data_IF_909381974867
#
_entry.id   IF_909381974867
#
_cell.length_a   1.000
_cell.length_b   1.000
_cell.length_c   1.000
_cell.angle_alpha   90.00
_cell.angle_beta   90.00
_cell.angle_gamma   90.00
#
_symmetry.space_group_name_H-M   'P 1'
#
loop_
_entity.id
_entity.type
_entity.pdbx_description
1 polymer ?
#
# COMPACT_ATOMS: atom_id res chain seq x y z
N UNK A 1 23.51 -17.12 -10.21
CA UNK A 1 22.79 -17.65 -10.59
C UNK A 1 22.25 -18.30 -12.24
N UNK A 2 22.78 -18.77 -12.40
CA UNK A 2 22.88 -19.28 -14.13
C UNK A 2 21.08 -19.28 -14.80
N UNK A 3 20.33 -19.07 -14.00
CA UNK A 3 18.89 -18.98 -14.21
C UNK A 3 18.40 -17.70 -14.74
N UNK A 4 17.03 -17.71 -15.44
CA UNK A 4 16.74 -15.92 -15.44
C UNK A 4 16.20 -15.45 -14.24
N UNK A 5 16.48 -14.04 -13.72
CA UNK A 5 15.70 -13.30 -12.74
C UNK A 5 14.54 -13.36 -12.18
N UNK A 6 13.46 -14.13 -13.62
CA UNK A 6 12.60 -14.23 -12.80
C UNK A 6 12.15 -15.25 -11.77
N UNK A 7 12.53 -16.04 -12.74
CA UNK A 7 12.88 -17.85 -11.54
C UNK A 7 12.05 -17.20 -10.22
N UNK A 8 12.75 -16.40 -9.78
CA UNK A 8 13.05 -15.59 -8.30
C UNK A 8 11.37 -15.62 -8.62
N UNK A 9 10.96 -14.28 -9.06
CA UNK A 9 9.48 -13.81 -8.77
C UNK A 9 8.21 -14.54 -9.00
N UNK A 10 8.32 -16.09 -9.73
CA UNK A 10 7.58 -17.23 -10.04
C UNK A 10 8.07 -18.33 -9.11
N UNK A 11 9.05 -18.09 -7.94
CA UNK A 11 9.42 -19.37 -6.95
C UNK A 11 9.96 -20.14 -7.10
N UNK A 12 10.80 -20.60 -8.35
CA UNK A 12 11.09 -21.27 -9.15
C UNK A 12 12.40 -21.95 -8.20
N UNK A 13 12.92 -20.34 -8.26
CA UNK A 13 14.65 -20.32 -7.48
C UNK A 13 14.32 -19.34 -6.26
N UNK A 14 15.45 -19.85 -5.15
CA UNK A 14 15.50 -18.74 -4.13
C UNK A 14 16.43 -18.27 -4.02
N UNK A 15 16.51 -17.02 -3.56
CA UNK A 15 18.19 -15.79 -3.93
C UNK A 15 18.96 -16.45 -2.20
N UNK A 16 19.80 -17.37 -2.75
CA UNK A 16 20.83 -18.11 -1.74
C UNK A 16 21.90 -16.61 -1.08
N UNK A 17 22.41 -16.20 -2.06
CA UNK A 17 23.75 -15.06 -1.93
C UNK A 17 22.94 -13.77 -2.88
N UNK A 18 23.37 -12.91 -2.08
CA UNK A 18 23.03 -11.34 -2.75
C UNK A 18 24.23 -10.04 -2.57
N UNK A 19 24.54 -9.88 -3.69
CA UNK A 19 25.67 -8.41 -4.07
C UNK A 19 25.37 -7.62 -2.52
N UNK A 20 26.14 -6.66 -1.45
CA UNK A 20 25.88 -5.39 -0.95
C UNK A 20 24.96 -4.71 -1.84
N UNK A 21 23.87 -4.34 -1.10
CA UNK A 21 23.00 -3.30 -2.01
C UNK A 21 22.95 -1.97 -0.68
N UNK A 22 23.19 -1.16 -1.43
CA UNK A 22 23.23 0.26 -0.50
C UNK A 22 22.21 1.07 -1.75
N UNK A 23 21.24 2.19 -0.79
CA UNK A 23 20.40 2.98 -0.98
C UNK A 23 20.96 4.81 -0.35
N UNK A 24 20.66 5.34 -1.43
CA UNK A 24 20.32 6.82 -1.50
C UNK A 24 18.58 6.85 -2.02
N UNK A 25 18.16 7.38 -0.97
CA UNK A 25 16.84 7.62 -0.95
C UNK A 25 16.24 8.95 -1.56
N UNK A 26 15.69 8.97 -3.04
CA UNK A 26 15.16 10.32 -3.18
C UNK A 26 13.87 10.21 -3.06
N UNK A 27 13.36 9.35 -3.41
CA UNK A 27 11.42 9.72 -2.89
C UNK A 27 11.29 8.51 -1.91
N UNK A 28 10.62 8.67 -1.12
CA UNK A 28 10.14 8.08 0.39
C UNK A 28 8.56 7.67 0.05
N UNK A 29 8.46 6.69 -0.23
CA UNK A 29 7.34 5.51 -0.44
C UNK A 29 7.25 4.41 -0.27
N UNK A 30 7.63 3.99 -0.69
CA UNK A 30 8.02 1.47 0.27
C UNK A 30 9.19 1.52 0.94
N UNK A 31 9.71 2.60 1.44
CA UNK A 31 10.52 2.31 2.68
C UNK A 31 11.88 1.14 1.76
N UNK A 32 12.38 1.08 0.91
CA UNK A 32 13.08 0.42 0.37
C UNK A 32 14.08 0.29 0.57
N UNK A 33 15.22 1.32 1.70
CA UNK A 33 16.40 1.57 2.02
C UNK A 33 16.27 0.13 3.33
N UNK A 34 15.16 -0.18 3.58
CA UNK A 34 14.64 -1.16 4.99
C UNK A 34 13.81 -2.05 4.48
N UNK A 35 13.69 -2.29 3.75
CA UNK A 35 12.70 -3.28 2.75
C UNK A 35 13.48 -4.73 2.57
N UNK A 36 12.96 -5.39 2.79
CA UNK A 36 13.32 -6.91 2.28
C UNK A 36 12.67 -7.39 1.01
N UNK A 37 12.03 -6.66 0.42
CA UNK A 37 11.09 -6.76 -0.78
C UNK A 37 11.74 -6.01 -2.34
N UNK A 38 11.47 -6.78 -3.44
CA UNK A 38 11.68 -6.03 -4.28
C UNK A 38 10.59 -6.58 -5.50
N UNK A 39 10.11 -5.36 -6.30
CA UNK A 39 9.43 -5.83 -7.59
C UNK A 39 9.59 -5.57 -8.77
N UNK A 40 9.35 -6.10 -9.82
CA UNK A 40 9.68 -6.23 -11.01
C UNK A 40 8.36 -6.39 -11.89
N UNK A 41 8.39 -5.44 -13.35
CA UNK A 41 7.48 -5.98 -14.07
C UNK A 41 8.00 -7.09 -15.14
N UNK A 42 7.50 -8.05 -15.72
CA UNK A 42 8.03 -8.43 -16.92
C UNK A 42 7.09 -7.91 -17.71
N UNK A 43 7.60 -6.98 -18.93
CA UNK A 43 6.80 -6.66 -20.26
C UNK A 43 6.45 -8.20 -21.08
N UNK A 44 6.95 -8.89 -20.94
CA UNK A 44 6.29 -10.42 -21.81
C UNK A 44 4.67 -10.37 -20.79
N UNK A 45 3.93 -9.99 -21.09
CA UNK A 45 2.44 -10.22 -20.47
C UNK A 45 2.10 -8.79 -19.46
N UNK A 46 3.10 -8.23 -19.52
CA UNK A 46 2.45 -7.09 -17.99
C UNK A 46 2.38 -7.72 -17.13
N UNK A 47 3.18 -8.55 -16.11
CA UNK A 47 3.29 -9.14 -15.02
C UNK A 47 4.27 -8.41 -13.99
N UNK A 48 3.26 -7.71 -13.22
CA UNK A 48 4.05 -7.10 -11.86
C UNK A 48 4.18 -7.95 -11.09
N UNK A 49 5.17 -8.62 -10.37
CA UNK A 49 5.32 -9.22 -9.39
C UNK A 49 6.15 -8.86 -8.21
N UNK A 50 6.18 -9.24 -7.12
CA UNK A 50 6.81 -9.26 -5.96
C UNK A 50 7.96 -10.21 -5.48
N UNK A 51 8.55 -9.82 -5.08
CA UNK A 51 9.83 -10.93 -4.50
C UNK A 51 10.37 -10.43 -2.99
N UNK A 52 10.54 -11.44 -1.75
CA UNK A 52 11.01 -11.20 -0.39
C UNK A 52 12.22 -11.93 -0.08
N UNK A 53 13.23 -10.92 0.65
CA UNK A 53 14.02 -12.04 0.82
C UNK A 53 15.19 -11.24 2.08
N UNK A 54 15.42 -11.37 3.63
CA UNK A 54 16.22 -10.88 3.85
C UNK A 54 17.64 -10.68 3.57
N UNK A 55 18.06 -11.20 2.72
CA UNK A 55 19.17 -11.18 1.90
C UNK A 55 19.22 -10.21 0.97
N UNK A 56 17.98 -9.50 0.77
CA UNK A 56 17.85 -8.10 -0.49
C UNK A 56 17.87 -6.86 0.76
N UNK A 57 18.00 -6.59 1.87
CA UNK A 57 18.28 -5.77 2.92
C UNK A 57 19.73 -5.00 2.45
N UNK A 58 19.37 -3.73 2.44
CA UNK A 58 20.25 -2.87 2.14
C UNK A 58 20.99 -2.79 3.35
N UNK A 59 22.98 -3.01 3.33
CA UNK A 59 23.77 -2.73 3.92
C UNK A 59 23.95 -1.17 4.79
N UNK A 60 23.51 -0.45 3.96
CA UNK A 60 23.71 1.20 4.63
C UNK A 60 22.47 1.69 3.35
N UNK A 61 21.84 2.81 4.40
CA UNK A 61 21.39 3.92 3.68
C UNK A 61 21.59 5.32 3.62
N UNK A 62 21.37 6.41 2.48
CA UNK A 62 21.85 7.35 2.70
C UNK A 62 20.71 8.67 2.83
N UNK A 63 20.15 8.91 3.42
CA UNK A 63 18.24 9.28 4.07
C UNK A 63 18.60 10.92 4.12
N UNK A 64 18.81 11.92 3.01
CA UNK A 64 18.85 13.45 3.13
C UNK A 64 17.59 14.11 2.83
N UNK A 65 16.69 14.24 3.67
CA UNK A 65 15.67 14.97 2.94
C UNK A 65 15.81 16.15 1.48
N UNK A 66 16.71 17.05 1.83
CA UNK A 66 17.01 17.95 0.78
C UNK A 66 17.04 16.74 -0.64
N UNK A 67 17.33 15.63 -0.77
CA UNK A 67 17.54 15.05 -1.96
C UNK A 67 15.98 14.70 -2.73
N UNK A 68 14.50 15.14 -1.64
CA UNK A 68 13.57 14.71 -1.92
C UNK A 68 13.02 16.49 -2.45
N UNK A 69 13.42 18.06 -2.58
CA UNK A 69 12.90 18.75 -2.72
C UNK A 69 12.29 19.24 -4.01
N UNK A 70 12.92 18.34 -4.90
CA UNK A 70 12.60 18.46 -6.51
C UNK A 70 11.72 17.28 -6.77
N UNK A 71 10.36 16.43 -6.00
CA UNK A 71 10.03 15.81 -5.78
C UNK A 71 8.56 16.47 -6.37
N UNK A 72 8.06 16.34 -7.44
CA UNK A 72 7.17 17.00 -7.94
C UNK A 72 5.62 16.59 -6.83
N UNK A 73 4.78 17.46 -6.81
CA UNK A 73 3.90 17.16 -5.72
C UNK A 73 2.78 15.93 -5.59
N UNK A 74 2.57 15.62 -6.96
CA UNK A 74 1.81 14.34 -7.23
C UNK A 74 2.45 13.19 -6.84
N UNK A 75 3.79 12.86 -6.95
CA UNK A 75 4.90 12.18 -6.16
C UNK A 75 4.64 12.02 -5.17
N UNK A 76 5.03 13.40 -4.56
CA UNK A 76 4.65 13.48 -2.88
C UNK A 76 4.05 12.77 -2.35
N UNK A 77 2.73 13.03 -2.97
CA UNK A 77 1.07 12.57 -2.38
C UNK A 77 1.21 10.99 -2.56
N UNK A 78 1.73 10.70 -3.90
CA UNK A 78 1.69 8.83 -4.29
C UNK A 78 2.24 8.17 -3.15
N UNK A 79 3.74 9.15 -2.77
CA UNK A 79 4.27 8.26 -1.63
C UNK A 79 3.79 8.18 -0.39
N UNK A 80 3.29 9.18 0.29
CA UNK A 80 2.53 9.47 0.95
C UNK A 80 1.26 8.43 1.25
N UNK A 81 0.75 7.99 0.18
CA UNK A 81 -0.06 6.70 -0.12
C UNK A 81 0.18 5.69 0.11
N UNK A 82 1.25 5.32 -0.42
CA UNK A 82 2.52 4.29 -0.29
C UNK A 82 2.65 3.88 1.51
N UNK A 83 3.24 4.38 2.02
CA UNK A 83 3.28 4.61 3.15
C UNK A 83 2.25 4.60 4.14
N UNK A 84 1.47 5.32 4.19
CA UNK A 84 -0.29 4.46 4.72
C UNK A 84 -0.32 3.30 4.31
N UNK A 85 -0.52 2.91 2.82
CA UNK A 85 -1.10 1.19 2.65
C UNK A 85 0.41 0.32 3.09
N UNK A 86 1.15 0.55 3.24
CA UNK A 86 2.19 -0.67 3.90
C UNK A 86 2.10 -0.63 4.96
N UNK A 87 1.65 0.42 6.13
CA UNK A 87 0.62 0.37 7.34
C UNK A 87 -0.28 -0.48 7.39
N UNK A 88 -1.12 0.13 6.66
CA UNK A 88 -2.12 -0.56 6.92
C UNK A 88 -2.90 -2.06 6.29
N UNK A 89 -2.11 -2.51 5.28
CA UNK A 89 -1.64 -3.98 5.13
C UNK A 89 -1.24 -5.01 5.95
N UNK A 90 -0.70 -4.07 6.86
CA UNK A 90 0.02 -5.04 8.59
C UNK A 90 -1.53 -4.73 9.70
N UNK A 91 -1.74 -3.56 9.50
CA UNK A 91 -2.59 -3.33 10.21
C UNK A 91 -4.43 -4.01 10.35
N UNK A 92 -5.04 -4.24 9.01
CA UNK A 92 -5.87 -4.89 8.94
C UNK A 92 -5.60 -6.43 9.15
N UNK A 93 -5.70 -7.21 10.63
CA UNK A 93 -5.44 -8.61 10.39
C UNK A 93 -6.81 -8.85 11.76
N UNK A 94 -6.85 -10.21 12.42
CA UNK A 94 -7.29 -10.81 12.96
C UNK A 94 -6.79 -11.14 14.03
N UNK A 95 -5.70 -10.72 14.39
CA UNK A 95 -4.66 -10.71 15.59
C UNK A 95 -5.60 -9.81 16.34
N UNK A 96 -6.05 -10.39 17.90
CA UNK A 96 -5.74 -9.61 19.06
C UNK A 96 -5.07 -9.26 19.76
N UNK A 97 -5.21 -8.12 20.47
CA UNK A 97 -4.46 -7.82 22.02
C UNK A 97 -3.09 -6.94 20.98
N UNK A 98 -3.23 -6.70 20.08
CA UNK A 98 -1.76 -6.10 19.34
C UNK A 98 -1.62 -4.33 19.71
N UNK A 99 -1.93 -4.28 21.32
CA UNK A 99 -2.36 -2.73 21.78
C UNK A 99 -1.01 -2.12 21.16
N UNK A 100 0.10 -2.54 21.84
CA UNK A 100 1.70 -1.41 20.92
C UNK A 100 1.74 -1.51 19.72
N UNK A 101 1.72 -2.37 19.02
CA UNK A 101 1.71 -2.87 17.85
C UNK A 101 0.97 -1.53 16.77
N UNK A 102 -0.80 -1.74 16.90
CA UNK A 102 -1.86 -0.74 16.81
C UNK A 102 -1.16 0.93 17.04
N UNK A 103 -1.01 0.87 18.26
CA UNK A 103 -0.55 2.11 18.37
C UNK A 103 0.43 3.25 17.59
N UNK A 104 1.87 2.51 17.80
CA UNK A 104 2.59 2.61 16.43
C UNK A 104 2.41 3.05 15.13
N UNK A 105 1.51 2.11 14.42
CA UNK A 105 0.88 1.98 13.36
C UNK A 105 -0.33 3.25 13.10
N UNK A 106 -1.68 3.38 14.37
CA UNK A 106 -2.07 4.69 14.10
C UNK A 106 -1.18 5.84 14.30
N UNK A 107 -0.33 5.82 15.49
CA UNK A 107 0.39 7.25 15.64
C UNK A 107 1.30 7.45 14.24
N UNK A 108 1.82 6.61 13.40
CA UNK A 108 2.22 6.63 11.75
C UNK A 108 1.81 7.34 11.25
N UNK A 109 0.07 6.79 10.87
CA UNK A 109 -0.69 7.13 9.81
C UNK A 109 -1.29 8.52 10.35
N UNK A 110 -1.55 9.06 11.57
CA UNK A 110 -1.68 10.61 11.65
C UNK A 110 -0.80 11.51 11.36
N UNK A 111 0.65 10.67 11.84
CA UNK A 111 1.71 11.90 11.92
C UNK A 111 2.04 11.83 9.98
N UNK A 112 1.99 10.49 9.69
CA UNK A 112 1.97 10.89 7.79
C UNK A 112 0.43 12.02 7.30
N UNK A 113 -0.85 11.73 7.84
CA UNK A 113 -1.28 12.70 7.46
C UNK A 113 -1.12 14.16 7.50
N UNK A 114 -0.65 14.42 8.72
CA UNK A 114 -0.46 15.87 9.29
C UNK A 114 1.04 16.25 8.78
N UNK A 115 1.82 15.12 8.34
CA UNK A 115 3.36 15.67 7.14
C UNK A 115 2.81 15.77 5.93
N UNK A 116 1.98 15.09 5.38
CA UNK A 116 1.70 15.68 4.07
C UNK A 116 1.20 16.69 3.54
N UNK A 117 0.24 16.92 4.33
CA UNK A 117 -0.40 18.78 3.74
C UNK A 117 0.90 20.03 4.71
N UNK A 118 1.65 20.01 5.03
CA UNK A 118 2.57 20.91 5.41
C UNK A 118 3.69 20.72 3.90
N UNK A 119 4.34 19.44 3.74
CA UNK A 119 5.44 18.81 2.68
C UNK A 119 4.74 19.55 1.49
N UNK A 120 3.59 19.33 1.08
CA UNK A 120 2.83 19.83 -0.40
C UNK A 120 2.66 21.49 -0.17
N UNK A 121 2.39 22.16 1.10
CA UNK A 121 2.67 23.62 1.31
C UNK A 121 4.22 24.23 1.47
N UNK A 122 4.88 23.80 1.86
CA UNK A 122 6.02 23.75 1.97
C UNK A 122 7.33 22.39 1.53
N UNK A 123 7.25 22.54 0.29
CA UNK A 123 7.94 21.52 -0.34
C UNK A 123 9.83 21.38 -0.40
N UNK A 124 10.18 22.50 -0.16
CA UNK A 124 11.52 22.23 0.09
C UNK A 124 12.07 22.63 2.05
N UNK A 125 10.71 22.32 2.65
CA UNK A 125 11.01 22.20 3.80
C UNK A 125 11.58 21.19 4.83
N UNK A 126 12.83 21.46 5.10
CA UNK A 126 13.58 20.03 5.49
C UNK A 126 12.86 19.27 6.41
N UNK A 127 12.30 19.60 7.73
CA UNK A 127 11.64 19.09 8.51
C UNK A 127 10.42 18.38 8.39
N UNK A 128 9.76 18.78 7.50
CA UNK A 128 8.32 18.07 6.84
C UNK A 128 8.84 17.06 6.27
N UNK A 129 9.87 17.11 4.90
CA UNK A 129 10.28 15.89 4.63
C UNK A 129 11.48 14.97 5.28
N UNK A 130 11.68 15.56 6.10
CA UNK A 130 12.17 14.61 7.50
C UNK A 130 11.64 13.43 7.59
N UNK A 131 10.52 13.98 8.06
CA UNK A 131 9.29 12.88 8.80
C UNK A 131 8.64 12.01 7.91
N UNK A 132 8.25 12.46 6.52
CA UNK A 132 7.82 11.77 5.57
C UNK A 132 9.08 10.76 5.35
N UNK A 133 10.03 10.85 5.17
CA UNK A 133 11.16 10.08 5.10
C UNK A 133 11.24 8.67 5.85
N UNK A 134 10.92 9.52 6.80
CA UNK A 134 11.37 8.80 8.02
C UNK A 134 10.11 7.55 7.99
N UNK A 135 8.99 8.38 7.93
CA UNK A 135 8.02 7.82 8.27
C UNK A 135 7.90 6.23 6.92
N UNK A 136 8.28 6.47 6.22
CA UNK A 136 8.36 5.53 5.08
C UNK A 136 9.34 4.44 5.32
N UNK A 137 10.14 4.88 6.01
CA UNK A 137 11.44 3.60 6.31
C UNK A 137 10.49 2.78 7.73
N UNK A 138 9.92 3.37 8.91
CA UNK A 138 9.10 2.65 9.59
C UNK A 138 7.76 1.90 9.13
N UNK A 139 7.26 2.08 8.11
CA UNK A 139 5.95 1.80 7.51
C UNK A 139 5.75 0.11 6.69
N UNK A 140 7.25 0.53 6.60
CA UNK A 140 7.81 -0.94 5.34
C UNK A 140 9.04 -1.66 6.31
N UNK A 141 9.79 -1.57 7.59
CA UNK A 141 10.96 -2.09 7.99
C UNK A 141 10.05 -2.89 9.05
N UNK A 142 8.90 -3.78 9.05
CA UNK A 142 8.20 -4.63 10.02
C UNK A 142 7.39 -4.53 11.28
N UNK A 143 8.04 -3.00 11.56
CA UNK A 143 7.75 -2.70 12.76
C UNK A 143 6.23 -2.26 13.08
N UNK A 144 5.66 -2.43 12.43
CA UNK A 144 4.05 -2.18 12.41
C UNK A 144 3.29 -2.97 11.62
N UNK A 145 3.73 -4.18 11.99
CA UNK A 145 3.25 -5.54 11.83
C UNK A 145 4.03 -6.82 12.37
N UNK A 146 4.37 -6.47 13.93
CA UNK A 146 5.15 -7.14 14.79
C UNK A 146 3.79 -7.78 15.41
N UNK A 147 4.31 -9.32 15.19
CA UNK A 147 3.14 -10.03 15.81
C UNK A 147 1.94 -10.25 15.26
N UNK A 148 1.61 -9.99 13.69
CA UNK A 148 0.62 -9.61 13.24
C UNK A 148 0.85 -10.43 11.83
N UNK A 149 -0.59 -11.10 11.47
CA UNK A 149 -0.48 -11.57 9.81
C UNK A 149 -1.16 -10.29 8.61
N UNK A 150 -0.13 -10.43 7.90
CA UNK A 150 -0.23 -9.05 6.92
C UNK A 150 -1.39 -9.72 5.88
N UNK A 151 -1.97 -8.05 5.25
CA UNK A 151 -3.01 -8.81 4.40
C UNK A 151 -2.72 -8.40 2.74
N UNK A 152 -2.30 -7.73 2.48
CA UNK A 152 -1.70 -7.65 1.18
C UNK A 152 -2.39 -7.62 -0.37
N UNK A 153 -3.91 -7.37 0.42
CA UNK A 153 -4.81 -7.51 -0.89
C UNK A 153 -4.99 -6.26 -1.53
N UNK A 154 -4.70 -5.28 -1.40
CA UNK A 154 -4.77 -3.68 -1.84
C UNK A 154 -3.44 -3.35 -2.84
N UNK A 155 -2.44 -4.38 -2.29
CA UNK A 155 -1.45 -4.15 -3.03
C UNK A 155 -1.35 -5.16 -4.35
N UNK A 156 -1.56 -6.30 -4.14
CA UNK A 156 -1.87 -7.45 -5.36
C UNK A 156 -2.48 -7.04 -5.74
N UNK A 157 -3.99 -6.20 -5.73
CA UNK A 157 -4.97 -5.60 -6.83
C UNK A 157 -4.51 -4.65 -7.64
N UNK A 158 -3.49 -3.78 -6.79
CA UNK A 158 -2.86 -2.53 -8.02
C UNK A 158 -1.87 -3.21 -8.35
N UNK A 159 -1.33 -3.83 -8.08
CA UNK A 159 0.19 -4.54 -9.41
C UNK A 159 -0.47 -4.65 -10.70
N UNK A 160 -2.02 -5.72 -10.36
CA UNK A 160 -2.66 -5.80 -11.98
C UNK A 160 -2.20 -3.83 -12.44
N UNK A 161 -3.37 -3.22 -11.77
CA UNK A 161 -3.25 -2.19 -12.52
C UNK A 161 -1.91 -1.22 -12.99
N UNK A 162 -1.03 -0.84 -11.93
CA UNK A 162 0.06 -0.59 -12.31
C UNK A 162 0.72 -1.44 -13.63
N UNK A 163 0.52 -3.37 -13.41
CA UNK A 163 0.93 -3.56 -15.45
C UNK A 163 0.26 -3.06 -16.20
N UNK A 164 -1.04 -2.82 -16.33
CA UNK A 164 -1.87 -2.96 -17.54
C UNK A 164 -1.63 -1.56 -17.92
N UNK A 165 -1.52 -0.52 -16.95
CA UNK A 165 -1.64 0.88 -17.43
C UNK A 165 -0.29 2.09 -16.99
N UNK A 166 0.53 1.40 -16.58
CA UNK A 166 1.76 2.29 -15.88
C UNK A 166 1.45 2.73 -15.37
N UNK A 167 0.92 3.01 -14.27
CA UNK A 167 0.13 4.06 -13.38
C UNK A 167 1.12 4.28 -12.25
N UNK A 168 1.37 5.00 -11.70
CA UNK A 168 1.81 5.75 -10.43
C UNK A 168 1.23 4.78 -9.51
N UNK A 169 1.97 4.22 -8.70
CA UNK A 169 1.90 2.75 -7.25
C UNK A 169 0.94 3.49 -6.93
N UNK A 170 1.11 4.48 -5.78
CA UNK A 170 0.45 5.17 -5.01
C UNK A 170 -0.90 5.77 -4.94
N UNK A 171 -0.65 6.00 -6.28
CA UNK A 171 -2.11 6.70 -6.92
C UNK A 171 -3.46 5.65 -7.41
N UNK A 172 -2.36 3.97 -7.57
CA UNK A 172 -3.41 2.98 -8.24
C UNK A 172 -3.86 2.66 -6.82
N UNK A 173 -2.96 2.44 -5.57
CA UNK A 173 -3.22 2.09 -4.24
C UNK A 173 -4.77 2.54 -3.76
N UNK A 174 -4.37 4.26 -3.44
CA UNK A 174 -5.48 5.07 -3.06
C UNK A 174 -6.86 5.17 -4.01
N UNK A 175 -6.36 4.82 -5.53
CA UNK A 175 -7.75 4.65 -5.96
C UNK A 175 -8.88 3.12 -5.81
N UNK A 176 -7.90 2.00 -5.77
CA UNK A 176 -8.84 0.85 -5.28
C UNK A 176 -8.98 0.49 -3.67
N UNK A 177 -8.50 1.40 -2.88
CA UNK A 177 -8.17 0.90 -1.40
C UNK A 177 -9.79 0.96 -0.76
N UNK A 178 -10.42 2.17 -1.18
CA UNK A 178 -11.85 2.21 -0.48
C UNK A 178 -12.86 1.78 -0.97
N UNK A 179 -12.90 0.44 -2.43
CA UNK A 179 -13.31 -0.45 -2.82
C UNK A 179 -13.44 -1.83 -2.19
N UNK A 180 -11.65 -2.26 -2.09
CA UNK A 180 -11.37 -3.23 -0.93
C UNK A 180 -12.64 -2.88 0.21
N UNK A 181 -11.74 -1.85 1.21
CA UNK A 181 -12.37 -1.66 2.18
C UNK A 181 -13.47 -2.15 2.67
N UNK A 182 -14.70 -1.51 1.85
CA UNK A 182 -16.20 -1.81 1.65
C UNK A 182 -16.54 -3.22 1.86
N UNK A 183 -15.49 -4.13 0.95
CA UNK A 183 -15.97 -5.26 0.24
C UNK A 183 -15.62 -6.22 1.42
N UNK A 184 -14.47 -5.50 2.10
CA UNK A 184 -14.30 -6.41 3.43
C UNK A 184 -15.02 -6.37 5.06
N UNK A 185 -14.47 -4.94 5.54
CA UNK A 185 -14.80 -4.53 6.91
C UNK A 185 -15.77 -5.22 7.53
N UNK A 186 -16.75 -5.65 6.90
CA UNK A 186 -17.91 -6.93 7.55
C UNK A 186 -16.94 -8.00 7.92
N UNK A 187 -16.15 -8.59 8.02
CA UNK A 187 -15.04 -9.43 8.64
C UNK A 187 -14.56 -9.51 9.57
N UNK A 188 -14.53 -8.16 10.12
CA UNK A 188 -13.95 -7.67 11.39
C UNK A 188 -14.51 -6.26 11.35
N UNK A 189 -15.34 -5.68 12.08
CA UNK A 189 -16.34 -3.86 11.63
C UNK A 189 -15.71 -3.08 12.89
N UNK A 190 -15.40 -4.11 14.37
CA UNK A 190 -14.60 -3.75 15.18
C UNK A 190 -13.18 -2.96 15.15
N UNK A 191 -12.25 -3.55 14.26
CA UNK A 191 -11.04 -3.18 13.86
C UNK A 191 -11.20 -2.20 12.91
N UNK A 192 -11.95 -2.38 11.60
CA UNK A 192 -12.39 -0.51 10.77
C UNK A 192 -12.48 0.49 12.02
N UNK A 193 -13.60 0.56 12.90
CA UNK A 193 -13.83 0.78 13.75
C UNK A 193 -12.34 1.62 14.64
N UNK A 194 -11.86 0.83 15.12
CA UNK A 194 -10.80 1.10 15.72
C UNK A 194 -9.75 2.31 14.93
N UNK A 195 -9.65 1.37 13.26
CA UNK A 195 -8.87 2.26 12.50
C UNK A 195 -9.30 3.72 12.63
N UNK A 196 -11.04 3.97 12.50
CA UNK A 196 -11.98 4.94 12.09
C UNK A 196 -11.54 6.32 13.05
N UNK A 197 -11.52 5.68 14.37
CA UNK A 197 -11.28 6.69 15.66
C UNK A 197 -9.69 6.71 16.05
N UNK A 198 -8.83 5.74 15.60
CA UNK A 198 -7.54 6.04 16.54
C UNK A 198 -6.37 6.33 15.41
N UNK A 199 -6.89 6.27 13.68
CA UNK A 199 -6.17 6.68 13.09
C UNK A 199 -6.27 7.98 12.55
N UNK A 200 -7.67 8.00 11.95
CA UNK A 200 -8.38 8.89 11.45
C UNK A 200 -9.52 10.11 11.97
N UNK A 201 -9.46 9.55 13.33
CA UNK A 201 -10.03 11.08 14.09
C UNK A 201 -11.80 11.09 13.97
N UNK A 202 -12.38 9.95 13.68
CA UNK A 202 -14.13 9.57 13.52
C UNK A 202 -14.30 9.71 14.90
N UNK A 203 -15.53 10.33 15.19
CA UNK A 203 -16.16 10.00 16.42
C UNK A 203 -17.07 8.53 16.59
N UNK A 204 -16.46 7.97 17.68
CA UNK A 204 -16.62 6.79 17.90
C UNK A 204 -18.51 7.18 17.81
N UNK A 205 -19.13 5.70 16.81
CA UNK A 205 -20.84 5.42 17.46
C UNK A 205 -20.90 4.11 18.24
N UNK A 206 -20.92 4.24 19.33
CA UNK A 206 -20.79 3.30 20.00
C UNK A 206 -21.89 2.50 19.97
N UNK A 207 -23.44 2.60 19.37
CA UNK A 207 -23.97 1.91 18.69
C UNK A 207 -24.20 1.03 17.89
N UNK A 208 -22.84 1.36 16.77
CA UNK A 208 -22.53 0.55 15.08
C UNK A 208 -21.43 0.76 15.11
N UNK A 209 -20.21 -0.43 15.23
CA UNK A 209 -18.89 -0.11 14.68
C UNK A 209 -18.93 -0.02 13.48
N UNK A 210 -19.81 -0.66 12.65
CA UNK A 210 -20.21 -0.27 10.89
C UNK A 210 -19.98 0.47 10.77
N UNK A 211 -21.35 1.33 11.18
CA UNK A 211 -21.29 3.39 10.81
C UNK A 211 -19.98 3.72 11.41
N UNK A 212 -19.02 3.28 11.97
CA UNK A 212 -18.15 3.99 12.96
C UNK A 212 -16.91 3.69 11.63
N UNK A 213 -17.12 2.16 10.97
CA UNK A 213 -16.11 1.66 9.73
C UNK A 213 -16.40 2.66 8.99
N UNK A 214 -17.16 2.43 8.48
CA UNK A 214 -17.59 3.01 6.62
C UNK A 214 -16.94 4.86 6.82
N UNK A 215 -17.57 5.24 8.20
CA UNK A 215 -16.86 6.96 8.03
C UNK A 215 -15.38 7.15 8.25
N UNK A 216 -14.91 5.93 8.91
CA UNK A 216 -13.47 5.54 8.54
C UNK A 216 -13.09 5.58 6.88
N UNK A 217 -13.14 4.35 6.64
CA UNK A 217 -12.95 4.09 5.32
C UNK A 217 -13.31 5.64 4.11
N UNK A 218 -14.45 6.43 4.35
CA UNK A 218 -14.42 7.46 3.61
C UNK A 218 -13.66 9.00 4.33
N UNK A 219 -13.25 9.06 5.87
CA UNK A 219 -12.66 9.87 5.85
C UNK A 219 -10.92 9.61 5.50
N UNK A 220 -10.35 8.54 4.97
CA UNK A 220 -9.44 8.27 4.34
C UNK A 220 -9.72 8.58 2.92
N UNK A 221 -10.56 8.24 2.35
CA UNK A 221 -10.66 8.52 0.66
C UNK A 221 -11.10 10.22 0.77
N UNK A 222 -11.49 10.48 2.08
CA UNK A 222 -11.58 12.25 1.56
C UNK A 222 -10.24 12.98 1.74
N UNK A 223 -8.93 12.22 2.41
CA UNK A 223 -7.54 12.59 3.08
C UNK A 223 -6.71 12.48 1.99
N UNK A 224 -7.06 11.35 0.83
CA UNK A 224 -6.33 10.90 -0.40
C UNK A 224 -7.40 12.17 -1.95
N UNK A 225 -8.46 12.57 -1.43
CA UNK A 225 -8.56 13.36 -2.51
C UNK A 225 -8.08 14.63 -2.27
N UNK A 226 -8.31 15.01 -0.49
CA UNK A 226 -7.01 16.63 -0.13
C UNK A 226 -5.98 16.34 -0.39
N UNK A 227 -5.12 15.86 -0.80
CA UNK A 227 -3.73 15.68 -1.34
C UNK A 227 -3.41 15.27 -2.42
N UNK A 228 -4.79 15.33 -3.92
CA UNK A 228 -4.26 14.98 -4.57
C UNK A 228 -4.47 14.07 -5.39
N UNK A 229 -4.72 12.69 -4.66
CA UNK A 229 -4.88 11.43 -5.42
C UNK A 229 -6.48 11.16 -5.90
N UNK A 230 -6.51 10.29 -6.86
CA UNK A 230 -7.85 9.41 -7.38
C UNK A 230 -7.95 8.53 -6.40
N UNK A 231 -9.28 8.52 -5.95
CA UNK A 231 -10.35 7.20 -4.92
C UNK A 231 -10.58 6.38 -6.25
N UNK A 232 -10.99 6.53 -7.28
CA UNK A 232 -11.09 5.15 -8.62
C UNK A 232 -10.10 5.23 -9.59
N UNK A 233 -10.78 4.19 -10.01
CA UNK A 233 -9.44 3.92 -11.35
C UNK A 233 -10.42 4.95 -12.28
N UNK A 234 -11.45 4.94 -12.28
CA UNK A 234 -11.40 5.61 -13.60
C UNK A 234 -11.20 7.73 -13.33
N UNK A 235 -10.80 7.49 -12.24
CA UNK A 235 -10.07 9.16 -11.87
C UNK A 235 -8.60 9.16 -11.60
N UNK A 236 -7.95 7.84 -11.90
CA UNK A 236 -6.28 7.31 -11.93
C UNK A 236 -6.23 7.82 -13.43
N UNK A 237 -6.82 6.56 -14.05
CA UNK A 237 -6.43 6.83 -15.92
C UNK A 237 -7.35 7.64 -16.25
N UNK A 238 -8.34 8.36 -16.21
CA UNK A 238 -8.82 9.33 -17.10
C UNK A 238 -10.07 8.61 -18.06
N UNK A 239 -10.25 7.96 -17.98
CA UNK A 239 -11.40 6.28 -18.33
C UNK A 239 -12.33 5.61 -17.98
N UNK A 240 -13.28 5.41 -18.29
CA UNK A 240 -14.06 4.22 -17.59
C UNK A 240 -12.83 2.73 -17.74
N UNK A 241 -12.83 1.55 -17.21
CA UNK A 241 -12.02 0.48 -17.42
C UNK A 241 -13.46 -0.33 -18.40
N UNK A 242 -13.42 -1.57 -18.90
CA UNK A 242 -13.67 -2.20 -19.14
C UNK A 242 -14.10 -3.70 -18.64
N UNK A 243 -15.20 -4.20 -18.65
CA UNK A 243 -15.29 -5.54 -18.36
C UNK A 243 -14.53 -6.25 -18.42
N UNK A 244 -13.92 -6.36 -19.83
CA UNK A 244 -12.59 -7.09 -20.41
C UNK A 244 -11.02 -6.95 -19.82
N UNK A 245 -10.69 -5.47 -19.46
CA UNK A 245 -9.63 -5.29 -18.35
C UNK A 245 -10.20 -6.05 -17.25
N UNK A 246 -11.19 -5.23 -16.24
CA UNK A 246 -11.78 -6.15 -15.02
C UNK A 246 -11.31 -7.65 -15.36
N UNK A 247 -11.56 -8.56 -16.09
CA UNK A 247 -11.41 -10.05 -16.16
C UNK A 247 -10.13 -10.37 -16.34
N UNK A 248 -9.30 -9.94 -17.16
CA UNK A 248 -7.74 -9.87 -17.62
C UNK A 248 -6.92 -9.58 -16.24
N UNK A 249 -7.63 -8.48 -15.05
CA UNK A 249 -6.67 -7.73 -13.81
C UNK A 249 -7.00 -8.89 -13.19
N UNK A 250 -8.40 -9.55 -12.38
CA UNK A 250 -8.83 -10.75 -11.82
C UNK A 250 -8.12 -11.69 -12.05
N UNK A 251 -7.76 -12.38 -13.63
CA UNK A 251 -7.13 -13.36 -14.26
C UNK A 251 -5.53 -13.45 -13.96
N UNK A 252 -5.21 -12.35 -13.92
CA UNK A 252 -3.50 -12.12 -13.95
C UNK A 252 -3.37 -12.57 -12.28
N UNK A 253 -4.17 -11.49 -11.19
CA UNK A 253 -3.98 -11.68 -10.15
C UNK A 253 -4.17 -12.48 -9.19
N UNK A 254 -5.56 -13.65 -9.52
CA UNK A 254 -5.87 -15.15 -9.47
C UNK A 254 -4.57 -16.22 -9.94
N UNK A 255 -3.65 -15.64 -10.84
CA UNK A 255 -3.00 -16.84 -11.46
C UNK A 255 -4.14 -17.95 -12.21
N UNK A 256 -4.76 -17.55 -12.98
CA UNK A 256 -5.85 -17.74 -13.96
C UNK A 256 -6.71 -18.76 -12.80
N UNK A 257 -7.01 -18.33 -11.97
CA UNK A 257 -7.97 -18.61 -10.33
C UNK A 257 -7.36 -20.15 -9.83
N UNK A 258 -5.75 -20.63 -10.01
CA UNK A 258 -5.54 -21.15 -9.06
C UNK A 258 -4.77 -20.44 -7.38
N UNK A 259 -4.88 -19.10 -7.67
CA UNK A 259 -4.18 -18.55 -6.19
C UNK A 259 -5.31 -17.14 -5.52
N UNK A 260 -5.61 -17.34 -4.95
CA UNK A 260 -6.05 -16.26 -3.86
C UNK A 260 -4.86 -15.10 -2.99
N UNK A 261 -5.96 -13.97 -2.92
CA UNK A 261 -4.98 -12.49 -2.00
C UNK A 261 -5.86 -12.31 -1.01
N UNK A 262 -5.27 -11.88 -0.31
CA UNK A 262 -5.20 -11.27 1.63
C UNK A 262 -5.46 -12.16 2.66
N UNK A 263 -5.26 -11.65 3.71
CA UNK A 263 -5.50 -12.87 5.13
C UNK A 263 -6.90 -12.03 5.55
N UNK A 264 -6.95 -11.33 5.60
CA UNK A 264 -8.58 -10.46 6.34
C UNK A 264 -9.59 -11.18 6.03
N UNK A 265 -9.35 -10.91 4.34
CA UNK A 265 -10.51 -11.91 3.90
C UNK A 265 -9.67 -12.48 2.82
N UNK A 266 -9.77 -13.98 2.55
CA UNK A 266 -9.25 -14.59 1.66
C UNK A 266 -10.08 -14.17 0.10
N UNK A 267 -9.89 -13.76 -0.87
CA UNK A 267 -10.52 -13.52 -2.36
C UNK A 267 -10.41 -14.00 -3.30
N UNK A 268 -11.10 -14.86 -3.50
CA UNK A 268 -11.18 -15.64 -4.99
C UNK A 268 -11.23 -14.32 -6.00
N UNK A 269 -10.97 -15.01 -7.27
CA UNK A 269 -10.95 -14.14 -8.33
C UNK A 269 -12.60 -13.53 -8.53
N UNK A 270 -13.70 -14.26 -8.22
CA UNK A 270 -14.82 -13.45 -8.20
C UNK A 270 -14.85 -12.01 -7.45
N UNK A 271 -14.13 -12.03 -6.11
CA UNK A 271 -14.11 -11.13 -5.02
C UNK A 271 -13.34 -10.08 -5.69
N UNK A 272 -12.33 -10.70 -6.50
CA UNK A 272 -11.24 -9.39 -7.72
C UNK A 272 -12.19 -9.01 -8.13
N UNK A 273 -12.67 -9.31 -9.01
CA UNK A 273 -13.86 -8.78 -10.22
C UNK A 273 -15.00 -7.71 -9.29
N UNK A 274 -15.63 -8.02 -8.16
CA UNK A 274 -16.33 -7.44 -7.59
C UNK A 274 -15.68 -6.27 -7.04
N UNK A 275 -14.57 -6.01 -6.35
CA UNK A 275 -13.73 -4.99 -6.05
C UNK A 275 -13.67 -4.27 -7.06
N UNK A 276 -13.06 -4.34 -8.12
CA UNK A 276 -12.38 -3.22 -9.23
C UNK A 276 -13.94 -2.65 -10.11
N UNK A 277 -15.00 -3.86 -10.41
CA UNK A 277 -16.00 -3.34 -10.55
C UNK A 277 -16.44 -1.95 -9.57
N UNK A 278 -16.74 -2.24 -8.52
CA UNK A 278 -17.00 -1.31 -6.93
C UNK A 278 -15.65 0.36 -7.14
N UNK A 279 -14.49 -0.11 -7.94
CA UNK A 279 -13.53 1.17 -8.20
C UNK A 279 -13.22 1.47 -9.23
N UNK A 280 -14.50 1.76 -10.18
CA UNK A 280 -14.55 1.81 -11.64
C UNK A 280 -14.71 3.10 -11.75
#
# INVERSE_FOLDING_TARGET
YEGDVWDFFTHKAEVDTCLPLGAVLTLPAAGSEMSDATVITNEDGDLKKDYGSDKLRCKFAVMNPERTFTLPPYQTAAGVVDIIMHTLERYFSHDDDMTVTDSIAESLIRTVQDSAFKVLQQPDNYLHRAQIMWASSLSHNGLTGCGTTSDWATHFLEHELSGMFDVTHGAGLAAVWGSWARYVYLENPTRFAQFAVNAMGVRNNFKSAEETALAGIEALERFFRAIGMPTSIHELIGREITDEEIREMSRKCSYDGTHSIGSFKVLNREDMEHIYRAAR
#
